data_IF_379917424045
#
_entry.id   IF_379917424045
#
_cell.length_a   1.000
_cell.length_b   1.000
_cell.length_c   1.000
_cell.angle_alpha   90.00
_cell.angle_beta   90.00
_cell.angle_gamma   90.00
#
_symmetry.space_group_name_H-M   'P 1'
#
loop_
_entity.id
_entity.type
_entity.pdbx_description
1 polymer ?
#
# COMPACT_ATOMS: atom_id res chain seq x y z
N UNK A 1 -15.45 6.65 -7.31
CA UNK A 1 -15.39 5.00 -7.30
C UNK A 1 -14.26 4.73 -7.02
N UNK A 2 -13.29 3.97 -6.01
CA UNK A 2 -11.73 4.05 -5.99
C UNK A 2 -11.20 3.27 -7.12
N UNK A 3 -11.76 2.82 -8.23
CA UNK A 3 -11.74 2.51 -9.87
C UNK A 3 -10.22 1.33 -9.27
N UNK A 4 -9.22 1.28 -10.31
CA UNK A 4 -8.44 0.54 -10.00
C UNK A 4 -7.21 -0.07 -8.95
N UNK A 5 -7.53 1.18 -8.07
CA UNK A 5 -6.79 0.96 -6.39
C UNK A 5 -7.78 0.21 -5.49
N UNK A 6 -8.34 -0.17 -6.03
CA UNK A 6 -9.63 -0.81 -4.39
C UNK A 6 -9.12 -1.82 -4.47
N UNK A 7 -8.41 -3.05 -5.15
CA UNK A 7 -7.96 -3.86 -5.12
C UNK A 7 -6.48 -3.96 -4.39
N UNK A 8 -5.39 -2.82 -4.30
CA UNK A 8 -4.21 -3.08 -3.76
C UNK A 8 -4.65 -2.02 -2.19
N UNK A 9 -5.90 -1.45 -2.38
CA UNK A 9 -5.96 -1.39 -0.78
C UNK A 9 -6.51 -2.22 0.05
N UNK A 10 -7.61 -3.16 -0.33
CA UNK A 10 -7.87 -4.62 0.04
C UNK A 10 -6.52 -5.34 0.66
N UNK A 11 -5.31 -5.55 -0.35
CA UNK A 11 -4.40 -6.31 -0.07
C UNK A 11 -3.29 -5.98 0.81
N UNK A 12 -3.46 -4.49 0.77
CA UNK A 12 -2.87 -3.91 2.08
C UNK A 12 -3.16 -4.06 3.05
N UNK A 13 -4.78 -4.10 3.29
CA UNK A 13 -5.31 -4.42 4.39
C UNK A 13 -5.20 -5.69 4.96
N UNK A 14 -4.90 -6.88 4.02
CA UNK A 14 -4.65 -8.43 4.54
C UNK A 14 -3.47 -8.12 4.72
N UNK A 15 -2.55 -7.64 4.49
CA UNK A 15 -1.12 -7.66 5.04
C UNK A 15 -0.98 -7.17 6.17
N UNK A 16 -1.97 -5.86 6.92
CA UNK A 16 -1.58 -5.21 8.24
C UNK A 16 -2.28 -6.55 8.79
N UNK A 17 -3.14 -7.02 8.67
CA UNK A 17 -3.85 -8.03 9.46
C UNK A 17 -2.97 -9.38 9.60
N UNK A 18 -2.10 -9.94 8.62
CA UNK A 18 -1.19 -10.96 8.42
C UNK A 18 0.18 -10.09 9.57
N UNK A 19 0.06 -9.43 9.54
CA UNK A 19 1.38 -8.63 10.22
C UNK A 19 0.87 -8.81 11.68
N UNK A 20 -0.38 -8.05 11.79
CA UNK A 20 -0.31 -8.27 13.45
C UNK A 20 -0.89 -9.88 13.90
N UNK A 21 -0.88 -11.26 13.16
CA UNK A 21 -1.21 -11.99 13.38
C UNK A 21 0.22 -12.38 13.85
N UNK A 22 1.82 -12.64 12.84
CA UNK A 22 2.53 -12.80 12.50
C UNK A 22 3.80 -11.71 14.42
N UNK A 23 2.71 -10.51 14.53
CA UNK A 23 3.73 -10.24 15.63
C UNK A 23 3.25 -10.97 17.17
N UNK A 24 1.91 -10.96 16.92
CA UNK A 24 1.52 -12.07 18.05
C UNK A 24 2.22 -13.59 18.06
N UNK A 25 2.54 -14.36 16.86
CA UNK A 25 3.53 -14.76 17.17
C UNK A 25 4.86 -15.54 17.19
N UNK A 26 5.69 -13.93 17.45
CA UNK A 26 6.89 -13.89 17.69
C UNK A 26 7.54 -14.48 16.29
N UNK A 27 6.69 -14.41 14.94
CA UNK A 27 7.52 -14.94 13.73
C UNK A 27 8.53 -14.16 12.84
N UNK A 28 10.12 -13.71 13.42
CA UNK A 28 10.82 -12.57 12.81
C UNK A 28 10.23 -12.81 11.46
N UNK A 29 10.93 -13.96 10.28
CA UNK A 29 11.50 -14.41 9.56
C UNK A 29 9.84 -14.05 8.49
N UNK A 30 8.91 -14.41 9.21
CA UNK A 30 7.27 -13.93 8.26
C UNK A 30 7.03 -12.78 8.83
N UNK A 31 7.52 -11.82 9.47
CA UNK A 31 6.92 -9.91 9.85
C UNK A 31 8.10 -9.49 8.29
N UNK A 32 9.12 -10.13 7.92
CA UNK A 32 9.99 -9.69 7.46
C UNK A 32 9.49 -9.71 5.54
N UNK A 33 8.81 -11.20 5.54
CA UNK A 33 8.18 -11.23 4.42
C UNK A 33 7.20 -10.68 4.04
N UNK A 34 6.53 -10.37 4.98
CA UNK A 34 4.87 -9.82 4.80
C UNK A 34 5.68 -8.34 4.81
N UNK A 35 6.77 -7.56 5.16
CA UNK A 35 7.14 -6.04 5.15
C UNK A 35 7.63 -5.78 3.84
N UNK A 36 8.26 -6.74 3.28
CA UNK A 36 8.79 -6.89 1.37
C UNK A 36 7.05 -6.86 0.82
N UNK A 37 6.67 -7.63 0.95
CA UNK A 37 4.85 -7.48 0.43
C UNK A 37 4.45 -6.28 0.79
N UNK A 38 4.85 -5.72 1.86
CA UNK A 38 3.98 -4.47 1.83
C UNK A 38 4.57 -3.07 0.93
N UNK A 39 6.39 -3.11 0.98
CA UNK A 39 7.22 -2.82 -0.02
C UNK A 39 6.37 -2.65 -1.45
N UNK A 40 6.64 -3.44 -1.66
CA UNK A 40 6.26 -4.15 -2.99
C UNK A 40 4.73 -3.46 -3.67
N UNK A 41 3.41 -3.68 -3.12
CA UNK A 41 2.23 -3.08 -3.09
C UNK A 41 2.24 -1.89 -2.84
N UNK A 42 3.17 -1.21 -2.15
CA UNK A 42 3.25 0.77 -1.98
C UNK A 42 3.75 1.17 -3.47
N UNK A 43 4.72 0.26 -4.03
CA UNK A 43 5.72 0.61 -4.92
C UNK A 43 4.33 0.23 -6.52
N UNK A 44 3.49 -0.70 -6.33
CA UNK A 44 2.81 -0.65 -7.22
C UNK A 44 1.55 0.54 -7.10
N UNK A 45 1.22 0.84 -5.97
CA UNK A 45 0.26 1.66 -6.02
C UNK A 45 0.55 3.00 -6.10
N UNK A 46 2.04 3.77 -6.24
CA UNK A 46 2.75 4.35 -6.63
C UNK A 46 2.95 5.27 -7.93
N UNK A 47 3.23 3.41 -8.88
CA UNK A 47 3.59 3.61 -10.44
C UNK A 47 1.50 3.87 -10.74
N UNK A 48 0.63 3.20 -10.08
CA UNK A 48 -0.65 3.37 -10.39
C UNK A 48 -1.19 5.09 -10.60
N UNK A 49 -1.00 5.46 -9.26
CA UNK A 49 -0.66 6.72 -8.79
C UNK A 49 -0.20 8.01 -9.69
N UNK A 50 1.04 7.74 -10.39
CA UNK A 50 1.41 8.24 -11.40
C UNK A 50 0.62 8.31 -12.83
N UNK A 51 0.41 6.96 -12.82
CA UNK A 51 -0.47 6.35 -14.20
C UNK A 51 -1.57 7.30 -14.46
N UNK A 52 -1.75 7.62 -13.37
CA UNK A 52 -3.17 7.85 -13.31
C UNK A 52 -3.71 9.61 -13.08
N UNK A 53 -2.78 10.57 -12.68
CA UNK A 53 -1.68 11.64 -12.36
C UNK A 53 -1.35 12.04 -13.63
N UNK A 54 -0.58 11.33 -14.67
CA UNK A 54 -0.01 12.09 -15.58
C UNK A 54 -1.14 12.74 -16.32
N UNK A 55 -0.23 13.95 -16.94
CA UNK A 55 -0.97 15.01 -17.79
C UNK A 55 -1.97 15.93 -17.03
N UNK A 56 -1.95 15.40 -15.66
CA UNK A 56 -2.60 16.45 -14.94
C UNK A 56 -1.81 17.17 -13.50
N UNK A 57 -0.77 16.74 -13.13
CA UNK A 57 0.24 16.62 -11.96
C UNK A 57 1.64 15.77 -11.93
N UNK A 58 2.54 16.54 -11.99
CA UNK A 58 3.54 16.40 -11.96
C UNK A 58 3.65 15.94 -10.72
N UNK A 59 4.40 14.09 -10.71
CA UNK A 59 4.97 13.81 -9.36
C UNK A 59 6.09 12.82 -9.90
N UNK A 60 6.71 12.95 -8.70
CA UNK A 60 7.86 11.66 -8.18
C UNK A 60 7.54 10.35 -8.12
N UNK A 61 8.14 9.64 -7.98
CA UNK A 61 8.03 8.14 -7.89
C UNK A 61 7.56 8.17 -5.63
N UNK A 62 8.28 8.77 -5.36
CA UNK A 62 8.65 9.09 -3.96
C UNK A 62 7.31 9.42 -3.06
N UNK A 63 6.56 10.98 -3.69
CA UNK A 63 5.70 11.49 -3.21
C UNK A 63 4.66 10.64 -3.85
N UNK A 64 4.62 10.10 -4.83
CA UNK A 64 3.48 9.20 -5.39
C UNK A 64 3.19 8.04 -4.60
N UNK A 65 4.50 7.44 -4.12
CA UNK A 65 4.29 6.73 -3.04
C UNK A 65 3.40 6.49 -1.66
N UNK A 66 4.15 7.96 -0.77
CA UNK A 66 3.48 8.69 -0.19
C UNK A 66 2.14 8.57 0.28
N UNK A 67 1.77 9.53 -1.20
CA UNK A 67 -0.04 9.26 -1.36
C UNK A 67 -0.75 8.40 -1.40
N UNK A 68 -0.48 7.33 -1.92
CA UNK A 68 -0.91 6.10 -1.92
C UNK A 68 -0.85 5.44 -0.39
N UNK A 69 0.19 5.65 0.06
CA UNK A 69 0.02 5.15 1.69
C UNK A 69 -0.99 6.08 2.71
N UNK A 70 -1.07 7.51 2.50
CA UNK A 70 -2.26 8.27 2.83
C UNK A 70 -3.59 7.66 2.96
N UNK A 71 -3.66 7.03 1.06
CA UNK A 71 -5.04 6.98 0.76
C UNK A 71 -5.17 5.10 1.49
N UNK A 72 -4.59 4.44 1.45
CA UNK A 72 -4.23 3.12 2.46
C UNK A 72 -4.88 3.79 4.00
N UNK A 73 -4.21 4.43 4.88
CA UNK A 73 -4.41 4.89 5.98
C UNK A 73 -5.57 5.18 6.17
N UNK A 74 -6.83 6.59 5.33
CA UNK A 74 -7.38 7.21 5.41
C UNK A 74 -8.80 6.27 5.03
N UNK A 75 -8.34 5.55 3.97
CA UNK A 75 -9.73 4.08 3.61
C UNK A 75 -10.09 3.40 4.68
N UNK A 76 -9.00 3.67 6.07
CA UNK A 76 -9.61 2.33 7.04
C UNK A 76 -10.40 3.24 7.81
N UNK A 77 -10.54 4.22 7.80
CA UNK A 77 -11.31 5.14 8.87
C UNK A 77 -12.67 5.40 8.51
N UNK A 78 -13.10 4.90 7.01
CA UNK A 78 -14.28 5.11 6.46
C UNK A 78 -14.80 3.85 5.91
#
# INVERSE_FOLDING_TARGET
>A
ALGPFKMLIKDYQMLLDSYAGAIAEGREAKIQAIDMGRRGLHNEGAELMMARLDGKVAIDFATARRLFTLVCALHQTL
#
